data_IF_342725000270
#
_entry.id   IF_342725000270
#
_cell.length_a   1.000
_cell.length_b   1.000
_cell.length_c   1.000
_cell.angle_alpha   90.00
_cell.angle_beta   90.00
_cell.angle_gamma   90.00
#
_symmetry.space_group_name_H-M   'P 1'
#
loop_
_entity.id
_entity.type
_entity.pdbx_description
1 polymer ?
#
# COMPACT_ATOMS: atom_id res chain seq x y z
N UNK A 1 16.47 -0.72 -39.93
CA UNK A 1 15.74 0.37 -39.65
C UNK A 1 17.27 1.45 -38.72
N UNK A 2 16.58 2.43 -39.03
CA UNK A 2 17.79 3.47 -38.58
C UNK A 2 17.26 3.80 -37.23
N UNK A 3 16.48 3.70 -36.71
CA UNK A 3 15.65 3.85 -35.53
C UNK A 3 14.95 2.42 -35.21
N UNK A 4 14.63 2.56 -33.76
CA UNK A 4 13.55 1.88 -33.70
C UNK A 4 12.88 2.63 -32.54
N UNK A 5 11.16 2.41 -32.71
CA UNK A 5 10.21 2.93 -31.98
C UNK A 5 9.67 1.80 -31.34
N UNK A 6 9.27 2.06 -30.04
CA UNK A 6 9.06 0.93 -28.72
C UNK A 6 7.62 1.85 -27.86
N UNK A 7 6.59 1.89 -28.43
CA UNK A 7 5.36 2.80 -27.78
C UNK A 7 4.68 1.74 -27.10
N UNK A 8 4.92 1.92 -25.55
CA UNK A 8 5.33 0.63 -24.41
C UNK A 8 4.15 1.18 -23.82
N UNK A 9 3.01 0.20 -22.82
CA UNK A 9 2.63 0.73 -21.30
C UNK A 9 3.06 -0.47 -20.43
N UNK A 10 4.19 0.16 -20.02
CA UNK A 10 4.94 -0.73 -18.82
C UNK A 10 4.57 -0.20 -17.51
N UNK A 11 3.61 -1.07 -17.15
CA UNK A 11 3.59 -0.93 -15.70
C UNK A 11 4.81 -0.53 -14.29
N UNK A 12 4.43 0.14 -13.67
CA UNK A 12 5.56 0.97 -12.54
C UNK A 12 5.86 -0.56 -11.70
N UNK A 13 7.19 -0.70 -10.97
CA UNK A 13 6.89 -1.04 -9.88
C UNK A 13 8.97 -0.85 -9.33
N UNK A 14 8.57 -0.89 -8.20
CA UNK A 14 10.02 -0.74 -7.47
C UNK A 14 11.15 -1.24 -8.13
N UNK A 15 12.51 -0.30 -8.39
CA UNK A 15 13.23 -1.30 -9.34
C UNK A 15 13.07 -1.29 -11.01
N UNK A 16 11.97 -1.37 -11.24
CA UNK A 16 11.59 -1.61 -12.65
C UNK A 16 12.22 -0.75 -13.88
N UNK A 17 12.15 0.42 -13.46
CA UNK A 17 13.10 1.48 -14.35
C UNK A 17 14.25 1.02 -14.99
N UNK A 18 15.54 0.89 -13.91
CA UNK A 18 16.54 -0.13 -14.37
C UNK A 18 16.64 -0.65 -14.81
N UNK A 19 15.94 -2.20 -14.86
CA UNK A 19 15.43 -3.08 -15.74
C UNK A 19 15.25 -2.98 -16.90
N UNK A 20 14.58 -2.25 -17.02
CA UNK A 20 13.78 -1.66 -18.88
C UNK A 20 15.21 -0.79 -19.29
N UNK A 21 15.90 0.19 -18.31
CA UNK A 21 17.11 0.85 -19.26
C UNK A 21 17.71 -0.32 -19.38
N UNK A 22 18.04 -1.51 -18.65
CA UNK A 22 19.17 -2.59 -19.26
C UNK A 22 18.97 -3.55 -20.48
N UNK A 23 17.75 -3.69 -20.45
CA UNK A 23 17.42 -4.39 -21.27
C UNK A 23 17.95 -3.48 -22.64
N UNK A 24 16.84 -2.52 -22.94
CA UNK A 24 17.13 -1.34 -23.95
C UNK A 24 18.41 -0.91 -24.40
N UNK A 25 19.65 -0.82 -23.13
CA UNK A 25 20.54 -0.74 -23.94
C UNK A 25 21.20 -1.56 -24.21
N UNK A 26 20.95 -2.90 -23.62
CA UNK A 26 21.63 -4.43 -24.11
C UNK A 26 21.41 -4.81 -25.99
N UNK A 27 20.04 -4.23 -26.25
CA UNK A 27 19.39 -4.32 -27.38
C UNK A 27 20.04 -3.15 -28.13
N UNK A 28 19.75 -2.12 -27.85
CA UNK A 28 20.46 -1.00 -28.78
C UNK A 28 22.06 -1.14 -29.10
N UNK A 29 22.79 -1.70 -28.06
CA UNK A 29 23.98 -2.45 -28.76
C UNK A 29 24.22 -3.36 -29.32
N UNK A 30 23.28 -4.33 -29.05
CA UNK A 30 23.00 -5.69 -30.03
C UNK A 30 23.04 -5.51 -31.48
N UNK A 31 22.10 -4.31 -31.92
CA UNK A 31 21.81 -4.09 -33.21
C UNK A 31 22.32 -2.63 -33.69
N UNK A 32 23.16 -2.07 -32.93
CA UNK A 32 23.71 -0.79 -34.00
C UNK A 32 22.64 0.02 -33.93
N UNK A 33 21.59 -0.24 -33.75
CA UNK A 33 20.20 0.69 -33.57
C UNK A 33 19.89 1.64 -32.56
N UNK A 34 19.89 2.80 -32.72
CA UNK A 34 19.01 3.54 -31.88
C UNK A 34 17.72 3.53 -31.28
N UNK A 35 17.43 2.78 -29.92
CA UNK A 35 16.15 2.90 -29.60
C UNK A 35 14.84 3.80 -28.54
N UNK A 36 13.88 4.09 -29.02
CA UNK A 36 13.22 5.49 -28.84
C UNK A 36 12.16 4.91 -27.96
N UNK A 37 12.03 4.70 -26.62
CA UNK A 37 10.82 4.07 -25.68
C UNK A 37 10.18 5.35 -25.08
N UNK A 38 8.73 5.04 -26.04
CA UNK A 38 7.55 6.28 -25.11
C UNK A 38 6.55 5.28 -24.54
N UNK A 39 6.60 5.31 -23.17
CA UNK A 39 6.10 4.73 -22.15
C UNK A 39 4.85 5.68 -21.74
N UNK A 40 3.68 5.24 -21.70
CA UNK A 40 2.69 5.33 -21.09
C UNK A 40 2.85 6.19 -19.30
N UNK A 41 1.72 7.29 -19.45
CA UNK A 41 2.11 7.87 -17.50
C UNK A 41 1.15 7.66 -17.03
N UNK A 42 0.55 7.56 -15.76
CA UNK A 42 -0.88 7.61 -14.99
C UNK A 42 -1.41 6.36 -14.61
N UNK A 43 -2.36 6.30 -13.45
CA UNK A 43 -2.91 5.36 -12.96
C UNK A 43 -4.01 4.61 -13.83
N UNK A 44 -4.15 3.63 -13.66
CA UNK A 44 -5.43 2.96 -14.44
C UNK A 44 -5.72 1.51 -12.93
N UNK A 45 -6.71 2.12 -12.19
CA UNK A 45 -6.98 1.33 -11.43
C UNK A 45 -5.78 0.79 -10.46
N UNK A 46 -5.38 -0.44 -10.72
CA UNK A 46 -4.23 -0.89 -9.85
C UNK A 46 -2.83 -0.51 -9.68
N UNK A 47 -2.97 -0.45 -11.69
CA UNK A 47 -1.64 -0.26 -12.31
C UNK A 47 -1.10 1.16 -12.10
N UNK A 48 -0.03 1.43 -11.98
CA UNK A 48 0.48 2.72 -12.41
C UNK A 48 1.56 2.33 -13.16
N UNK A 49 1.63 3.60 -14.15
CA UNK A 49 2.49 4.03 -15.40
C UNK A 49 3.09 4.90 -15.28
N UNK A 50 4.67 4.92 -14.85
CA UNK A 50 5.82 5.77 -14.27
C UNK A 50 6.21 6.77 -15.24
N UNK A 51 5.63 6.48 -16.63
CA UNK A 51 6.06 7.21 -17.90
C UNK A 51 7.58 6.92 -18.43
N UNK A 52 8.83 7.76 -18.01
CA UNK A 52 9.88 7.72 -17.67
C UNK A 52 10.53 7.42 -19.80
N UNK A 53 10.06 7.98 -20.73
CA UNK A 53 10.39 7.88 -21.97
C UNK A 53 11.66 7.95 -21.96
N UNK A 54 12.96 7.22 -23.28
CA UNK A 54 13.73 7.87 -23.16
C UNK A 54 13.91 7.03 -24.63
N UNK A 55 15.18 8.25 -25.09
CA UNK A 55 16.22 7.60 -26.12
C UNK A 55 17.54 7.30 -25.74
N UNK A 56 17.82 5.98 -25.83
CA UNK A 56 18.74 5.11 -25.70
C UNK A 56 19.74 4.36 -27.18
N UNK A 57 21.21 4.97 -26.97
CA UNK A 57 22.01 4.94 -28.12
C UNK A 57 22.77 3.87 -28.14
N UNK A 58 23.28 3.20 -29.20
CA UNK A 58 23.97 1.79 -29.33
C UNK A 58 25.45 2.17 -28.06
N UNK A 59 25.89 3.28 -28.14
CA UNK A 59 27.22 3.78 -27.04
C UNK A 59 26.66 3.90 -25.80
N UNK A 60 25.49 3.52 -25.66
CA UNK A 60 24.91 3.92 -23.88
C UNK A 60 24.41 4.78 -23.44
N UNK A 61 24.88 6.19 -24.51
CA UNK A 61 24.16 7.48 -24.12
C UNK A 61 22.47 7.25 -23.82
N UNK A 62 22.05 8.01 -22.57
CA UNK A 62 21.05 7.75 -22.79
C UNK A 62 19.48 9.27 -22.68
N UNK A 63 19.11 9.71 -23.39
CA UNK A 63 18.13 10.94 -23.10
C UNK A 63 16.77 10.35 -22.54
N UNK A 64 16.40 11.05 -20.88
CA UNK A 64 15.11 10.44 -20.35
C UNK A 64 13.91 11.60 -19.99
N UNK A 65 13.02 11.38 -20.05
CA UNK A 65 11.82 12.13 -19.53
C UNK A 65 11.93 12.10 -18.31
N UNK A 66 10.92 12.86 -17.81
CA UNK A 66 10.57 12.70 -16.10
C UNK A 66 10.03 11.34 -15.69
N UNK A 67 9.58 10.81 -14.75
CA UNK A 67 8.99 9.98 -14.16
C UNK A 67 7.59 10.87 -13.57
N UNK A 68 6.32 9.76 -13.25
CA UNK A 68 4.99 10.13 -12.97
C UNK A 68 4.76 11.75 -13.49
N UNK A 69 5.05 12.56 -14.74
CA UNK A 69 4.59 13.57 -15.12
C UNK A 69 4.17 13.13 -16.80
N UNK A 70 3.28 13.61 -17.18
CA UNK A 70 3.23 13.91 -18.82
C UNK A 70 4.31 14.66 -19.50
N UNK A 71 4.53 14.58 -20.47
CA UNK A 71 5.90 15.36 -20.65
C UNK A 71 5.91 15.14 -22.14
N UNK A 72 6.45 15.61 -22.67
CA UNK A 72 6.58 15.44 -24.35
C UNK A 72 8.18 16.39 -24.38
N UNK A 73 9.02 15.76 -25.25
CA UNK A 73 10.32 16.06 -25.17
C UNK A 73 10.56 15.57 -26.69
N UNK A 74 12.01 16.26 -27.35
CA UNK A 74 12.40 16.49 -28.45
C UNK A 74 13.62 15.94 -28.24
N UNK A 75 14.19 14.41 -28.58
CA UNK A 75 15.03 13.77 -28.62
C UNK A 75 16.24 13.66 -29.37
N UNK A 76 17.51 13.93 -29.70
CA UNK A 76 18.62 13.18 -30.01
C UNK A 76 19.37 14.61 -30.92
N UNK A 77 19.07 15.44 -29.50
CA UNK A 77 20.29 16.75 -29.28
C UNK A 77 20.89 16.78 -27.67
N UNK A 78 22.29 16.60 -28.13
CA UNK A 78 23.00 17.61 -27.00
C UNK A 78 23.27 16.82 -25.44
N UNK A 79 21.91 16.74 -25.09
CA UNK A 79 22.28 16.08 -23.61
C UNK A 79 21.94 14.60 -23.13
N UNK A 80 22.81 14.01 -23.38
CA UNK A 80 23.30 12.91 -22.94
C UNK A 80 23.62 12.70 -21.71
N UNK A 81 23.17 11.38 -20.80
CA UNK A 81 23.72 11.50 -19.80
C UNK A 81 24.55 9.81 -19.99
N UNK A 82 25.32 9.34 -19.17
CA UNK A 82 25.99 7.94 -19.26
C UNK A 82 24.94 6.74 -18.59
N UNK A 83 24.37 5.68 -19.17
CA UNK A 83 24.37 4.54 -18.09
C UNK A 83 24.46 4.38 -17.06
N UNK A 84 25.71 4.40 -16.40
CA UNK A 84 26.42 4.55 -15.11
C UNK A 84 25.90 5.64 -14.34
N UNK A 85 25.71 6.79 -14.39
CA UNK A 85 25.06 7.53 -14.06
C UNK A 85 23.74 7.24 -12.89
N UNK A 86 23.34 6.02 -12.96
CA UNK A 86 21.95 5.96 -12.82
C UNK A 86 21.82 4.37 -11.57
N UNK A 87 23.23 4.44 -10.98
CA UNK A 87 23.31 2.77 -10.39
C UNK A 87 22.84 2.26 -9.10
N UNK A 88 23.24 3.14 -8.16
CA UNK A 88 22.71 3.32 -7.05
C UNK A 88 21.73 3.96 -6.80
N UNK A 89 20.41 3.81 -6.92
CA UNK A 89 19.14 3.98 -6.11
C UNK A 89 19.15 3.78 -4.28
N UNK A 90 19.32 4.80 -4.11
CA UNK A 90 18.82 4.88 -2.63
C UNK A 90 18.18 4.30 -1.97
N UNK A 91 18.25 4.10 -0.87
CA UNK A 91 16.68 3.24 -0.16
C UNK A 91 15.71 4.06 0.07
N UNK A 92 16.13 5.86 0.11
CA UNK A 92 15.36 6.80 0.35
C UNK A 92 14.63 7.32 -1.44
N UNK A 93 15.49 6.84 -2.41
CA UNK A 93 15.02 7.30 -3.55
C UNK A 93 13.86 7.09 -4.10
N UNK A 94 14.20 4.87 -4.27
CA UNK A 94 13.37 4.23 -3.94
C UNK A 94 11.79 4.11 -3.35
N UNK A 95 11.89 4.54 -1.74
CA UNK A 95 10.52 5.12 -1.25
C UNK A 95 9.92 6.37 -1.97
N UNK A 96 10.85 7.34 -2.19
CA UNK A 96 10.15 8.35 -3.14
C UNK A 96 9.75 7.95 -4.31
N UNK A 97 10.43 6.98 -5.35
CA UNK A 97 9.77 7.11 -6.17
C UNK A 97 8.22 5.99 -6.18
N UNK A 98 8.51 4.96 -4.97
CA UNK A 98 6.72 4.61 -4.50
C UNK A 98 5.79 5.60 -3.70
N UNK A 99 6.19 6.67 -3.66
CA UNK A 99 5.28 7.59 -2.51
C UNK A 99 4.54 8.32 -4.05
N UNK A 100 5.63 8.61 -4.85
CA UNK A 100 5.46 9.65 -6.10
C UNK A 100 4.21 8.41 -7.16
N UNK A 101 4.28 7.02 -7.06
CA UNK A 101 3.45 6.50 -8.06
C UNK A 101 2.21 6.27 -7.19
N UNK A 102 2.31 6.06 -5.93
CA UNK A 102 0.90 6.28 -4.84
C UNK A 102 -0.21 7.41 -5.20
N UNK A 103 1.10 8.37 -5.18
CA UNK A 103 0.24 10.14 -5.71
C UNK A 103 -0.35 9.78 -6.51
N UNK A 104 0.32 9.74 -7.67
CA UNK A 104 -0.20 9.46 -8.92
C UNK A 104 -1.28 8.57 -8.98
N UNK A 105 -1.57 7.44 -8.50
CA UNK A 105 -2.19 6.24 -8.64
C UNK A 105 -3.73 6.64 -7.94
N UNK A 106 -3.60 7.65 -6.64
CA UNK A 106 -4.84 8.21 -5.94
C UNK A 106 -5.37 9.48 -6.31
N UNK A 107 -4.81 10.03 -7.16
CA UNK A 107 -5.20 11.39 -8.07
C UNK A 107 -5.85 10.78 -9.24
N UNK A 108 -5.30 9.95 -10.09
CA UNK A 108 -5.89 9.74 -11.64
C UNK A 108 -7.27 8.68 -11.35
N UNK A 109 -7.13 7.92 -9.84
CA UNK A 109 -8.24 6.93 -9.39
C UNK A 109 -9.43 8.09 -9.32
N UNK A 110 -9.26 8.97 -8.69
CA UNK A 110 -10.09 10.08 -8.09
C UNK A 110 -10.56 10.77 -9.80
N UNK A 111 -9.66 11.49 -10.44
CA UNK A 111 -10.49 11.85 -11.72
C UNK A 111 -11.07 11.25 -12.38
N UNK A 112 -10.75 10.15 -13.00
CA UNK A 112 -11.24 9.09 -14.01
C UNK A 112 -12.25 8.68 -13.18
N UNK A 113 -12.28 8.31 -12.11
CA UNK A 113 -13.78 7.88 -11.63
C UNK A 113 -14.77 8.75 -11.32
N UNK A 114 -13.93 10.18 -11.94
CA UNK A 114 -15.32 11.44 -11.27
C UNK A 114 -15.56 11.56 -9.10
N UNK A 115 -14.49 11.30 -8.54
CA UNK A 115 -14.63 11.31 -7.36
C UNK A 115 -14.27 12.65 -7.12
N UNK A 116 -14.35 13.27 -6.07
CA UNK A 116 -13.87 14.42 -5.35
C UNK A 116 -13.72 14.69 -4.13
N UNK A 117 -13.86 13.63 -3.33
CA UNK A 117 -13.70 13.67 -1.68
C UNK A 117 -13.38 12.48 -1.29
N UNK A 118 -11.62 12.25 -0.85
CA UNK A 118 -11.25 11.28 -0.01
C UNK A 118 -11.84 11.37 1.27
N UNK A 119 -12.54 10.26 1.45
CA UNK A 119 -12.86 10.32 3.48
C UNK A 119 -12.08 8.82 4.13
N UNK A 120 -11.17 9.07 5.06
CA UNK A 120 -10.33 7.95 5.82
C UNK A 120 -10.48 8.10 7.39
N UNK A 121 -10.47 6.86 7.88
CA UNK A 121 -10.61 6.68 9.42
C UNK A 121 -9.17 6.79 9.90
N UNK A 122 -8.87 7.85 10.43
CA UNK A 122 -7.70 8.33 11.48
C UNK A 122 -8.26 7.73 12.80
N UNK A 123 -6.94 6.44 12.66
CA UNK A 123 -6.77 5.13 13.65
C UNK A 123 -5.91 6.01 15.03
N UNK A 124 -5.25 7.07 14.62
CA UNK A 124 -4.03 8.02 15.47
C UNK A 124 -2.61 6.52 14.92
N UNK A 125 -2.51 5.85 14.00
CA UNK A 125 -1.39 4.42 13.53
C UNK A 125 -0.94 4.96 12.55
N UNK A 126 0.06 4.21 12.11
CA UNK A 126 0.74 4.87 11.06
C UNK A 126 0.19 4.61 9.73
N UNK A 127 -0.57 3.56 9.30
CA UNK A 127 -1.32 3.47 7.98
C UNK A 127 -1.92 4.61 7.76
N UNK A 128 -3.02 4.69 8.15
CA UNK A 128 -4.00 5.68 8.47
C UNK A 128 -3.23 6.89 7.98
N UNK A 129 -2.24 7.29 9.17
CA UNK A 129 -1.40 8.27 8.99
C UNK A 129 -1.08 9.16 7.73
N UNK A 130 -0.03 7.98 7.06
CA UNK A 130 0.40 7.36 5.72
C UNK A 130 -0.38 7.89 4.29
N UNK A 131 -1.43 6.85 4.42
CA UNK A 131 -2.75 6.87 3.86
C UNK A 131 -3.25 8.57 3.36
N UNK A 132 -3.03 9.17 4.48
CA UNK A 132 -3.91 10.06 4.98
C UNK A 132 -3.10 11.41 4.19
N UNK A 133 -2.07 11.10 4.42
CA UNK A 133 -0.89 12.12 4.20
C UNK A 133 -0.75 12.14 2.40
N UNK A 134 -0.79 10.83 1.84
CA UNK A 134 -0.62 10.51 0.44
C UNK A 134 -2.07 11.02 -0.30
N UNK A 135 -3.41 10.94 0.32
CA UNK A 135 -4.72 11.34 -0.08
C UNK A 135 -4.51 12.79 -0.33
N UNK A 136 -3.56 13.73 0.96
CA UNK A 136 -3.79 15.17 1.10
C UNK A 136 -2.37 15.63 -0.48
N UNK A 137 -1.39 14.61 -0.50
CA UNK A 137 -0.43 15.12 -1.25
C UNK A 137 -1.03 14.73 -3.18
N UNK A 138 -1.94 13.73 -3.60
CA UNK A 138 -2.59 13.91 -4.79
C UNK A 138 -4.06 14.52 -4.60
N UNK A 139 -4.21 15.03 -3.84
CA UNK A 139 -5.98 15.64 -3.85
C UNK A 139 -5.98 16.96 -3.22
N UNK A 140 -5.03 17.61 -2.66
CA UNK A 140 -5.16 18.68 -1.72
C UNK A 140 -6.05 18.44 -0.16
N UNK A 141 -5.74 19.10 0.81
CA UNK A 141 -6.28 18.97 2.01
C UNK A 141 -7.82 19.54 2.00
N UNK A 142 -7.96 19.99 1.26
CA UNK A 142 -9.74 20.56 0.97
C UNK A 142 -10.76 19.09 0.47
N UNK A 143 -10.07 18.46 0.14
CA UNK A 143 -10.60 17.03 -1.00
C UNK A 143 -10.13 16.08 0.24
N UNK A 144 -9.62 16.12 1.37
CA UNK A 144 -9.17 15.18 2.19
C UNK A 144 -10.46 15.20 3.40
N UNK A 145 -11.20 14.54 3.67
CA UNK A 145 -11.65 14.40 5.20
C UNK A 145 -11.29 12.84 6.13
N UNK A 146 -10.70 13.13 7.50
CA UNK A 146 -9.90 12.36 8.34
C UNK A 146 -11.74 12.19 9.63
N UNK A 147 -11.95 10.81 9.73
CA UNK A 147 -12.79 10.50 11.09
C UNK A 147 -11.67 9.44 11.86
N UNK A 148 -12.58 10.46 13.35
CA UNK A 148 -11.68 9.63 14.14
C UNK A 148 -12.91 8.53 14.48
N UNK A 149 -12.42 7.83 15.00
CA UNK A 149 -13.92 6.77 15.14
C UNK A 149 -13.75 5.95 16.68
N UNK A 150 -13.21 6.55 17.62
CA UNK A 150 -13.23 6.28 19.18
C UNK A 150 -14.07 5.09 19.77
N UNK A 151 -13.39 3.63 19.49
CA UNK A 151 -14.53 2.90 20.51
C UNK A 151 -14.22 2.16 22.03
N UNK A 152 -14.39 1.18 22.41
CA UNK A 152 -14.87 1.04 24.10
C UNK A 152 -12.59 0.57 24.54
N UNK A 153 -12.09 0.26 23.98
CA UNK A 153 -10.14 0.22 23.82
C UNK A 153 -9.69 1.27 23.43
N UNK A 154 -10.07 2.04 22.43
CA UNK A 154 -9.35 3.16 21.96
C UNK A 154 -8.91 3.89 23.38
N UNK A 155 -7.22 3.99 22.90
CA UNK A 155 -6.78 4.78 23.94
C UNK A 155 -7.08 6.57 23.74
N UNK A 156 -6.38 7.29 24.43
CA UNK A 156 -6.76 8.78 24.36
C UNK A 156 -5.72 9.49 23.67
N UNK A 157 -4.27 9.00 23.47
CA UNK A 157 -3.04 9.07 22.72
C UNK A 157 -3.09 8.77 21.37
N UNK A 158 -3.98 7.90 21.32
CA UNK A 158 -4.72 7.84 19.67
C UNK A 158 -5.44 8.71 19.24
N UNK A 159 -6.62 8.84 20.03
CA UNK A 159 -7.07 10.22 19.80
C UNK A 159 -6.77 11.10 19.33
N UNK A 160 -6.12 11.95 20.06
CA UNK A 160 -5.09 13.11 20.29
C UNK A 160 -4.17 12.64 18.97
N UNK A 161 -3.68 12.10 18.60
CA UNK A 161 -2.78 11.87 17.71
C UNK A 161 -3.46 11.67 16.33
N UNK A 162 -4.56 11.49 16.15
CA UNK A 162 -4.93 11.59 15.23
C UNK A 162 -5.72 12.94 14.96
N UNK A 163 -6.14 13.80 16.33
CA UNK A 163 -6.42 15.30 15.92
C UNK A 163 -5.33 16.17 15.65
N UNK A 164 -3.68 15.53 16.05
CA UNK A 164 -2.58 16.50 15.76
C UNK A 164 -2.26 15.79 14.25
N UNK A 165 -2.17 14.96 13.64
CA UNK A 165 -2.21 14.46 12.18
C UNK A 165 -3.39 15.24 11.30
N UNK A 166 -4.69 15.51 12.06
CA UNK A 166 -5.38 16.23 11.09
C UNK A 166 -4.92 17.82 10.75
N UNK A 167 -4.58 18.29 11.89
CA UNK A 167 -3.98 19.67 11.91
C UNK A 167 -2.63 19.99 11.20
N UNK A 168 -2.05 19.24 11.21
CA UNK A 168 -0.78 19.00 10.28
C UNK A 168 -0.96 19.07 9.12
N UNK A 169 -2.02 18.15 8.82
CA UNK A 169 -2.13 17.82 7.38
C UNK A 169 -3.19 19.29 6.72
N UNK A 170 -4.11 19.67 7.39
CA UNK A 170 -4.82 20.85 7.01
C UNK A 170 -6.56 20.23 6.50
N UNK A 171 -6.58 19.34 6.99
CA UNK A 171 -7.58 18.45 6.82
C UNK A 171 -9.30 18.49 7.63
N UNK A 172 -9.99 18.37 6.71
CA UNK A 172 -11.35 18.57 7.60
C UNK A 172 -11.15 17.35 8.78
N UNK A 173 -12.07 17.59 9.97
CA UNK A 173 -12.08 16.04 10.60
C UNK A 173 -13.27 16.60 11.62
N UNK A 174 -13.15 15.03 12.03
CA UNK A 174 -14.62 14.82 13.17
C UNK A 174 -14.42 13.68 13.98
N UNK A 175 -15.11 13.67 14.84
CA UNK A 175 -15.06 12.61 16.12
C UNK A 175 -16.30 11.65 16.00
N UNK A 176 -16.29 10.68 15.98
CA UNK A 176 -17.65 9.88 15.63
C UNK A 176 -17.45 8.54 16.67
N UNK A 177 -17.74 8.40 17.75
CA UNK A 177 -17.69 7.31 18.83
C UNK A 177 -18.56 6.66 18.64
N UNK A 178 -18.09 5.09 18.76
CA UNK A 178 -18.77 3.57 17.93
C UNK A 178 -19.23 3.12 19.06
N UNK A 179 -18.41 3.49 20.45
CA UNK A 179 -19.25 3.12 21.89
C UNK A 179 -21.22 3.01 21.70
N UNK A 180 -21.84 3.38 21.44
CA UNK A 180 -23.11 3.12 21.62
C UNK A 180 -23.40 2.13 20.47
N UNK A 181 -23.12 2.60 19.54
CA UNK A 181 -23.40 1.50 18.45
C UNK A 181 -23.06 -0.15 18.22
N UNK A 182 -21.67 0.02 18.91
CA UNK A 182 -20.77 -1.26 19.40
C UNK A 182 -22.13 -1.70 20.55
N UNK A 183 -22.27 -0.99 21.86
CA UNK A 183 -22.75 -1.48 23.12
C UNK A 183 -24.38 -2.14 22.75
N UNK A 184 -25.20 -1.59 21.86
CA UNK A 184 -26.41 -1.85 21.20
C UNK A 184 -26.48 -3.11 20.33
N UNK A 185 -25.41 -3.19 19.54
CA UNK A 185 -24.87 -4.39 19.16
C UNK A 185 -24.71 -5.60 19.85
N UNK A 186 -23.70 -5.46 20.39
CA UNK A 186 -23.34 -6.62 21.88
C UNK A 186 -24.66 -6.83 22.52
N UNK A 187 -25.38 -6.04 22.92
CA UNK A 187 -26.77 -6.70 23.64
C UNK A 187 -27.78 -7.14 22.96
N UNK A 188 -27.78 -6.79 21.45
CA UNK A 188 -28.46 -7.78 21.03
C UNK A 188 -28.04 -9.00 20.35
N UNK A 189 -26.75 -9.26 20.49
CA UNK A 189 -25.96 -10.68 20.06
C UNK A 189 -26.11 -11.74 21.48
N UNK A 190 -25.81 -10.77 22.39
CA UNK A 190 -26.06 -11.70 23.73
C UNK A 190 -26.80 -12.82 24.13
N UNK A 191 -28.14 -12.88 23.69
CA UNK A 191 -28.58 -13.88 23.81
C UNK A 191 -28.32 -14.95 23.04
N UNK A 192 -27.64 -14.66 21.92
CA UNK A 192 -27.16 -16.11 21.35
C UNK A 192 -25.61 -16.37 21.65
N UNK A 193 -24.72 -15.42 22.01
CA UNK A 193 -23.51 -15.77 22.08
C UNK A 193 -23.33 -15.63 23.23
N UNK A 194 -24.37 -15.58 24.55
CA UNK A 194 -23.81 -15.41 26.03
C UNK A 194 -23.29 -14.29 26.36
N UNK A 195 -22.94 -13.91 27.70
CA UNK A 195 -22.23 -12.08 28.09
C UNK A 195 -20.59 -12.64 28.15
N UNK A 196 -20.27 -13.72 27.82
CA UNK A 196 -18.58 -13.40 27.91
C UNK A 196 -18.09 -12.63 26.84
N UNK A 197 -16.64 -13.06 26.85
CA UNK A 197 -15.51 -12.58 25.75
C UNK A 197 -15.98 -13.27 24.49
N UNK A 198 -16.39 -12.62 23.39
CA UNK A 198 -16.69 -13.38 22.26
C UNK A 198 -15.19 -13.06 20.92
N UNK A 199 -13.93 -12.64 21.96
CA UNK A 199 -12.72 -12.73 21.09
C UNK A 199 -12.60 -11.92 20.10
N UNK A 200 -12.00 -12.44 18.56
CA UNK A 200 -12.01 -11.61 17.79
C UNK A 200 -13.23 -11.63 17.19
N UNK A 201 -14.51 -12.10 17.43
CA UNK A 201 -15.92 -11.51 16.66
C UNK A 201 -16.24 -10.59 17.49
N UNK A 202 -15.73 -10.12 18.57
CA UNK A 202 -16.56 -8.46 19.18
C UNK A 202 -15.18 -7.29 18.72
N UNK A 203 -13.93 -7.70 18.43
CA UNK A 203 -12.83 -7.10 18.01
C UNK A 203 -13.03 -6.68 16.50
N UNK A 204 -13.95 -7.96 15.57
CA UNK A 204 -14.26 -7.54 14.25
C UNK A 204 -15.72 -6.38 14.31
N UNK A 205 -16.48 -6.39 15.32
CA UNK A 205 -17.96 -5.82 15.63
C UNK A 205 -17.41 -4.43 15.21
N UNK A 206 -16.04 -4.13 16.38
CA UNK A 206 -15.73 -2.72 15.93
C UNK A 206 -15.29 -2.69 14.96
N UNK A 207 -14.24 -3.39 13.94
CA UNK A 207 -14.05 -2.64 12.57
C UNK A 207 -15.17 -2.46 11.85
N UNK A 208 -16.13 -3.58 11.98
CA UNK A 208 -17.63 -3.09 10.45
C UNK A 208 -18.00 -2.22 10.87
N UNK A 209 -18.40 -1.96 12.29
CA UNK A 209 -19.01 -0.77 12.56
C UNK A 209 -18.19 0.80 12.20
N UNK A 210 -17.08 0.99 12.34
CA UNK A 210 -16.25 1.88 11.83
C UNK A 210 -16.55 1.91 10.38
N UNK A 211 -16.52 0.37 9.50
CA UNK A 211 -16.33 0.64 7.28
C UNK A 211 -17.60 0.77 7.83
N UNK A 212 -19.23 0.72 8.64
CA UNK A 212 -20.29 1.36 8.42
C UNK A 212 -20.55 2.71 7.92
N UNK A 213 -19.81 3.30 9.11
CA UNK A 213 -20.02 4.67 9.47
C UNK A 213 -19.19 5.51 8.68
N UNK A 214 -18.00 5.14 7.56
CA UNK A 214 -17.28 5.75 7.18
C UNK A 214 -17.96 5.55 5.45
N UNK A 215 -18.52 4.58 5.20
CA UNK A 215 -19.07 3.78 3.72
C UNK A 215 -20.93 4.97 4.12
N UNK A 216 -20.97 4.99 5.29
CA UNK A 216 -22.40 6.22 4.82
C UNK A 216 -21.72 7.50 5.00
N UNK A 217 -21.24 8.21 5.56
CA UNK A 217 -20.61 9.25 6.00
C UNK A 217 -19.90 9.69 4.11
N UNK A 218 -19.45 8.75 3.22
CA UNK A 218 -19.07 8.63 2.13
C UNK A 218 -20.48 9.38 0.80
N UNK A 219 -20.98 7.99 1.35
CA UNK A 219 -22.38 8.16 0.65
C UNK A 219 -23.35 9.44 0.91
N UNK A 220 -22.78 10.19 1.56
CA UNK A 220 -23.81 11.16 2.24
C UNK A 220 -23.48 12.61 1.06
N UNK A 221 -22.24 12.09 0.51
CA UNK A 221 -21.58 13.47 -0.04
C UNK A 221 -21.13 13.28 -1.55
N UNK A 222 -21.86 13.89 -2.01
CA UNK A 222 -21.69 13.70 -3.45
C UNK A 222 -20.15 13.55 -4.02
N UNK A 223 -19.94 12.57 -4.73
CA UNK A 223 -18.20 12.46 -5.26
C UNK A 223 -17.04 11.90 -4.36
N UNK A 224 -17.87 11.35 -2.68
CA UNK A 224 -16.95 10.93 -2.04
C UNK A 224 -16.60 9.53 -1.71
N UNK A 225 -15.56 8.72 -1.73
CA UNK A 225 -14.78 7.92 -1.88
C UNK A 225 -14.14 7.58 -0.58
N UNK A 226 -14.34 6.53 -0.02
CA UNK A 226 -14.18 5.71 1.13
C UNK A 226 -12.10 5.39 0.80
N UNK A 227 -11.46 5.64 1.27
CA UNK A 227 -10.00 4.81 0.91
C UNK A 227 -9.83 4.05 2.28
N UNK A 228 -9.18 2.98 1.84
CA UNK A 228 -8.75 1.26 2.79
C UNK A 228 -7.11 2.02 3.24
N UNK A 229 -7.22 1.39 4.35
CA UNK A 229 -5.89 1.95 5.12
C UNK A 229 -4.71 0.92 5.23
N UNK A 230 -5.37 -0.50 4.98
CA UNK A 230 -4.51 -1.88 5.34
C UNK A 230 -3.11 -1.39 4.61
N UNK A 231 -2.14 -2.24 5.02
CA UNK A 231 -0.82 -2.39 4.32
C UNK A 231 -0.37 -4.08 3.44
N UNK A 232 0.25 -4.09 2.83
CA UNK A 232 0.47 -5.35 1.95
C UNK A 232 0.75 -6.27 3.81
N UNK A 233 1.53 -6.18 4.61
CA UNK A 233 1.77 -7.23 5.60
C UNK A 233 0.23 -7.30 6.48
N UNK A 234 -0.24 -6.36 7.14
CA UNK A 234 -1.52 -6.89 7.66
C UNK A 234 -2.15 -8.17 7.02
N UNK A 235 -2.61 -7.44 5.07
CA UNK A 235 -3.53 -8.04 3.60
C UNK A 235 -3.06 -9.47 3.40
N UNK A 236 -1.34 -9.36 3.47
CA UNK A 236 -0.96 -10.90 3.26
C UNK A 236 -1.19 -11.88 4.35
N UNK A 237 -0.87 -11.34 5.76
CA UNK A 237 -1.64 -12.76 7.22
C UNK A 237 -3.13 -12.30 7.25
N UNK A 238 -3.72 -11.71 6.95
CA UNK A 238 -5.25 -11.50 6.58
C UNK A 238 -5.36 -10.75 8.18
N UNK A 239 -4.44 -10.31 9.07
CA UNK A 239 -4.55 -9.45 9.92
C UNK A 239 -5.55 -8.49 9.83
N UNK A 240 -7.02 -8.83 9.33
CA UNK A 240 -7.94 -7.56 8.72
C UNK A 240 -8.74 -7.73 9.01
N UNK A 241 -9.97 -7.01 9.18
CA UNK A 241 -11.71 -7.36 9.22
C UNK A 241 -12.28 -7.42 7.71
N UNK A 242 -12.79 -8.39 7.02
CA UNK A 242 -13.96 -8.26 6.03
C UNK A 242 -14.77 -7.18 6.12
N UNK A 243 -15.33 -6.03 5.73
CA UNK A 243 -16.22 -5.27 6.03
C UNK A 243 -15.70 -4.46 6.87
N UNK A 244 -14.73 -4.12 7.70
CA UNK A 244 -13.96 -3.05 8.90
C UNK A 244 -13.21 -2.37 8.33
N UNK A 245 -12.00 -2.82 8.63
CA UNK A 245 -10.89 -2.14 7.99
C UNK A 245 -10.36 -2.31 6.42
N UNK A 246 -10.91 -3.06 5.90
CA UNK A 246 -10.94 -3.23 4.34
C UNK A 246 -12.11 -3.00 3.55
N UNK A 247 -12.83 -1.75 4.15
CA UNK A 247 -14.21 -1.30 3.39
C UNK A 247 -13.10 0.02 2.77
N UNK A 248 -13.84 0.24 1.21
CA UNK A 248 -12.93 1.61 0.67
C UNK A 248 -13.35 0.70 -0.90
N UNK A 249 -12.87 2.14 -1.65
CA UNK A 249 -13.12 2.68 -3.06
C UNK A 249 -11.77 2.17 -3.84
N UNK A 250 -10.67 2.12 -2.72
CA UNK A 250 -9.15 2.21 -2.95
C UNK A 250 -8.09 1.62 -1.73
N UNK A 251 -7.37 1.22 -2.01
CA UNK A 251 -6.28 0.41 -0.95
C UNK A 251 -4.74 1.02 -1.13
N UNK A 252 -4.90 2.46 -1.18
CA UNK A 252 -3.09 3.03 -1.25
C UNK A 252 -2.06 2.26 -1.04
N UNK A 253 -2.35 1.69 0.41
CA UNK A 253 -1.24 1.18 1.01
C UNK A 253 -1.20 -0.30 0.75
N UNK A 254 -2.03 -1.15 0.27
CA UNK A 254 -2.42 -2.56 -0.04
C UNK A 254 -1.06 -3.06 -0.80
N UNK A 255 -0.20 -2.67 -1.22
CA UNK A 255 1.19 -3.45 -1.88
C UNK A 255 2.30 -2.79 -1.29
N UNK A 256 2.08 -2.26 -0.07
CA UNK A 256 3.58 -1.82 0.92
C UNK A 256 3.69 -2.46 2.27
N UNK A 257 4.79 -2.86 2.45
CA UNK A 257 4.79 -3.50 3.62
C UNK A 257 5.21 -2.69 4.19
N UNK A 258 4.79 -2.91 5.86
CA UNK A 258 5.39 -1.92 7.17
C UNK A 258 6.66 -1.51 6.92
N UNK A 259 7.48 -2.08 7.12
CA UNK A 259 8.58 -1.07 6.70
C UNK A 259 8.59 -0.22 5.80
N UNK A 260 8.48 -0.11 4.58
CA UNK A 260 8.01 1.28 3.49
C UNK A 260 6.89 1.48 4.22
N UNK A 261 5.76 1.84 4.59
CA UNK A 261 5.26 2.77 5.12
C UNK A 261 5.39 3.75 6.61
N UNK A 262 6.14 3.31 7.20
CA UNK A 262 7.33 4.18 8.24
C UNK A 262 8.02 4.29 6.95
N UNK A 263 9.04 4.11 6.31
CA UNK A 263 9.91 4.54 5.36
C UNK A 263 9.68 5.81 4.71
N UNK A 264 8.42 5.65 4.09
CA UNK A 264 7.48 7.03 3.26
C UNK A 264 7.29 7.72 4.65
N UNK A 265 7.17 7.45 5.45
CA UNK A 265 6.27 8.45 6.56
C UNK A 265 7.98 9.59 7.13
N UNK A 266 8.91 9.05 6.74
CA UNK A 266 10.33 9.56 7.55
C UNK A 266 10.68 10.31 6.15
N UNK A 267 10.14 10.18 5.17
CA UNK A 267 11.08 11.04 3.67
C UNK A 267 11.30 12.69 4.10
N UNK A 268 12.05 13.07 3.59
CA UNK A 268 12.35 14.24 3.72
C UNK A 268 11.75 15.61 3.55
N UNK A 269 10.71 15.06 2.44
CA UNK A 269 9.59 15.68 2.18
C UNK A 269 8.33 15.79 2.95
N UNK A 270 8.17 15.08 3.90
CA UNK A 270 7.49 14.78 4.63
C UNK A 270 7.12 15.00 5.74
N UNK A 271 8.57 15.08 6.55
CA UNK A 271 9.32 15.85 7.83
C UNK A 271 8.44 16.39 8.49
N UNK A 272 8.05 16.06 10.06
CA UNK A 272 6.97 17.10 10.78
C UNK A 272 5.16 17.09 10.51
N UNK A 273 4.77 16.51 9.12
CA UNK A 273 3.48 15.85 8.78
C UNK A 273 3.00 15.09 9.70
N UNK A 274 3.66 14.38 9.88
CA UNK A 274 3.31 12.75 10.71
C UNK A 274 3.50 12.87 12.17
N UNK A 275 2.56 13.25 13.59
CA UNK A 275 2.77 13.31 14.85
C UNK A 275 4.26 12.55 15.20
N UNK A 276 5.12 12.80 15.96
CA UNK A 276 6.40 11.94 16.35
C UNK A 276 6.02 10.71 17.05
N UNK A 277 5.10 10.87 18.44
CA UNK A 277 4.33 10.19 18.56
C UNK A 277 3.50 8.66 17.79
N UNK A 278 2.87 9.21 16.52
CA UNK A 278 2.59 8.28 15.68
C UNK A 278 3.32 6.93 15.21
N UNK A 279 4.90 7.97 14.59
CA UNK A 279 6.15 7.07 14.52
C UNK A 279 6.50 6.25 15.35
N UNK A 280 6.86 6.99 16.48
CA UNK A 280 7.15 5.99 17.99
C UNK A 280 6.26 4.98 18.43
N UNK A 281 4.87 4.95 18.22
CA UNK A 281 4.62 3.75 18.89
C UNK A 281 4.46 2.41 18.30
N UNK A 282 4.22 1.42 19.11
CA UNK A 282 4.34 0.22 18.75
C UNK A 282 2.45 0.09 17.33
N UNK A 283 2.84 -0.71 16.62
CA UNK A 283 1.53 -0.86 16.00
C UNK A 283 0.45 -1.58 16.41
N UNK A 284 -0.65 -1.26 16.42
CA UNK A 284 -2.18 -1.79 17.16
C UNK A 284 -3.08 -0.83 16.49
N UNK A 285 -4.29 -2.32 16.43
CA UNK A 285 -5.86 -2.41 16.09
C UNK A 285 -6.35 -1.56 16.92
N UNK A 286 -6.37 -1.48 18.65
CA UNK A 286 -6.70 -0.90 19.70
C UNK A 286 -8.20 -1.48 19.49
N UNK A 287 -8.25 -3.24 19.60
CA UNK A 287 -9.70 -3.89 19.63
C UNK A 287 -10.13 -4.44 20.69
N UNK A 288 -9.11 -4.39 21.60
CA UNK A 288 -8.89 -4.82 22.78
C UNK A 288 -8.05 -4.43 23.59
N UNK A 289 -8.19 -4.68 25.15
CA UNK A 289 -7.25 -3.81 25.98
C UNK A 289 -5.87 -4.71 26.22
N UNK A 290 -4.85 -2.99 26.05
CA UNK A 290 -3.11 -3.73 25.85
C UNK A 290 -3.05 -4.37 24.48
N UNK A 291 -3.89 -4.25 23.34
CA UNK A 291 -3.34 -5.53 22.32
C UNK A 291 -2.51 -4.29 21.48
N UNK A 292 -1.16 -5.32 20.82
CA UNK A 292 -0.56 -5.05 19.88
C UNK A 292 -0.27 -6.13 18.91
N UNK A 293 -0.34 -5.84 17.77
CA UNK A 293 -0.17 -6.72 16.57
C UNK A 293 1.37 -8.08 17.02
N UNK A 294 2.03 -7.58 17.78
CA UNK A 294 2.94 -9.06 18.10
C UNK A 294 2.31 -10.08 18.82
N UNK A 295 1.71 -9.53 19.58
CA UNK A 295 0.37 -10.87 20.40
C UNK A 295 0.21 -12.09 19.78
N UNK A 296 -0.16 -11.66 17.71
CA UNK A 296 -0.44 -12.35 17.15
C UNK A 296 0.38 -12.89 15.98
N UNK A 297 1.66 -12.05 15.79
CA UNK A 297 1.92 -11.55 14.40
C UNK A 297 3.59 -12.13 15.10
N UNK A 298 4.72 -12.46 14.29
CA UNK A 298 6.40 -12.71 14.23
C UNK A 298 6.45 -10.79 14.06
N UNK A 299 7.50 -10.08 14.48
CA UNK A 299 7.62 -8.87 14.39
C UNK A 299 8.17 -7.99 12.51
N UNK A 300 7.45 -6.90 12.67
CA UNK A 300 7.36 -7.03 11.09
C UNK A 300 9.03 -6.85 10.55
N UNK A 301 9.97 -6.42 11.47
CA UNK A 301 10.81 -6.93 10.28
C UNK A 301 11.34 -8.34 9.50
N UNK A 302 10.30 -9.65 10.79
CA UNK A 302 10.41 -10.74 10.14
C UNK A 302 9.36 -11.16 9.13
N UNK A 303 8.43 -10.74 9.37
CA UNK A 303 7.35 -10.96 8.52
C UNK A 303 7.40 -9.97 7.41
N UNK A 304 7.80 -8.34 7.25
CA UNK A 304 8.12 -8.30 5.54
C UNK A 304 9.17 -9.27 5.13
N UNK A 305 10.24 -9.49 5.97
CA UNK A 305 11.22 -10.58 5.09
C UNK A 305 10.44 -11.97 4.55
N UNK A 306 10.02 -12.43 5.28
CA UNK A 306 9.56 -13.62 4.91
C UNK A 306 8.18 -13.48 3.65
N UNK A 307 7.47 -11.91 3.52
CA UNK A 307 6.78 -12.00 2.84
C UNK A 307 7.28 -11.37 1.39
N UNK A 308 8.58 -10.75 1.91
CA UNK A 308 9.36 -10.75 0.02
C UNK A 308 9.74 -11.55 -0.60
N UNK A 309 10.49 -12.85 0.36
CA UNK A 309 11.05 -14.04 -0.19
C UNK A 309 9.69 -14.91 -0.62
N UNK A 310 8.82 -14.99 0.25
CA UNK A 310 7.52 -16.03 -0.29
C UNK A 310 7.08 -15.32 -1.33
N UNK A 311 6.15 -14.24 -1.22
CA UNK A 311 5.15 -13.54 -2.22
C UNK A 311 6.36 -12.95 -3.93
N UNK A 312 7.21 -12.19 -3.42
CA UNK A 312 7.63 -10.92 -4.19
C UNK A 312 8.91 -11.94 -5.25
N UNK A 313 9.56 -13.13 -4.19
CA UNK A 313 10.77 -13.35 -4.86
C UNK A 313 10.48 -15.07 -5.26
N UNK A 314 9.87 -15.41 -4.53
CA UNK A 314 9.22 -16.90 -5.02
C UNK A 314 10.27 -17.94 -4.30
N UNK A 315 11.07 -17.73 -3.33
CA UNK A 315 11.93 -18.77 -2.29
C UNK A 315 11.06 -19.71 -1.76
N UNK A 316 11.42 -21.07 -2.19
CA UNK A 316 11.53 -22.06 -1.57
C UNK A 316 11.19 -21.77 0.41
N UNK A 317 10.42 -22.38 1.10
CA UNK A 317 10.46 -22.59 2.36
C UNK A 317 11.61 -22.77 2.93
N UNK A 318 13.00 -23.53 2.48
CA UNK A 318 14.38 -23.83 2.88
C UNK A 318 14.83 -22.32 2.94
N UNK A 319 15.01 -21.53 1.41
CA UNK A 319 15.64 -20.78 1.05
C UNK A 319 15.51 -19.76 2.02
N UNK A 320 13.97 -19.50 2.58
CA UNK A 320 13.69 -18.01 3.50
C UNK A 320 14.08 -18.60 4.93
N UNK A 321 14.39 -19.40 5.16
CA UNK A 321 14.68 -20.21 6.62
C UNK A 321 16.32 -19.77 6.80
N UNK A 322 16.89 -20.23 5.54
CA UNK A 322 18.57 -19.70 5.44
C UNK A 322 18.92 -18.45 5.47
N UNK A 323 17.76 -17.37 5.45
CA UNK A 323 17.86 -16.24 5.79
C UNK A 323 18.19 -16.05 7.44
N UNK A 324 17.69 -17.17 7.75
CA UNK A 324 18.31 -16.91 9.47
C UNK A 324 16.81 -16.94 10.38
N UNK A 325 15.57 -17.12 9.24
CA UNK A 325 14.74 -16.54 10.64
C UNK A 325 14.00 -18.31 10.56
N UNK A 326 13.53 -17.91 12.18
CA UNK A 326 13.07 -18.91 12.70
C UNK A 326 12.11 -19.84 11.96
N UNK A 327 12.25 -21.34 11.67
CA UNK A 327 11.49 -22.00 11.08
C UNK A 327 9.85 -21.84 11.42
N UNK A 328 9.68 -22.21 12.46
CA UNK A 328 7.95 -21.86 12.86
C UNK A 328 7.43 -20.78 12.66
N UNK A 329 8.13 -19.41 12.63
CA UNK A 329 7.82 -18.17 12.33
C UNK A 329 7.41 -18.00 10.59
N UNK A 330 8.44 -18.94 9.56
CA UNK A 330 8.53 -19.13 8.53
C UNK A 330 7.10 -20.11 8.68
N UNK A 331 6.62 -21.08 8.79
CA UNK A 331 5.71 -21.80 8.42
C UNK A 331 4.32 -21.27 8.72
N UNK A 332 4.61 -20.86 10.31
CA UNK A 332 2.85 -19.97 10.70
C UNK A 332 2.65 -18.97 10.01
N UNK A 333 3.30 -17.53 9.04
CA UNK A 333 3.49 -16.95 8.49
C UNK A 333 3.01 -17.40 7.21
N UNK A 334 3.45 -17.99 6.34
CA UNK A 334 3.33 -18.58 5.13
C UNK A 334 2.13 -19.49 4.96
N UNK A 335 1.64 -20.39 6.40
CA UNK A 335 -0.08 -20.93 6.42
C UNK A 335 -0.34 -19.57 6.25
N UNK A 336 -0.82 -18.60 7.46
CA UNK A 336 -1.78 -17.68 7.22
C UNK A 336 -1.63 -16.71 6.18
N UNK A 337 -0.55 -16.24 4.99
CA UNK A 337 -0.67 -16.19 3.71
C UNK A 337 -1.78 -16.82 2.94
N UNK A 338 -1.57 -17.96 2.78
CA UNK A 338 -2.47 -19.26 2.07
C UNK A 338 -3.31 -19.32 2.30
N UNK A 339 -4.39 -19.13 3.63
CA UNK A 339 -5.36 -19.07 4.38
C UNK A 339 -6.46 -17.69 4.10
N UNK A 340 -5.58 -16.73 4.30
CA UNK A 340 -6.02 -15.64 3.90
C UNK A 340 -6.52 -15.24 2.49
N UNK A 341 -6.32 -15.84 1.36
CA UNK A 341 -6.64 -15.74 -0.03
C UNK A 341 -7.89 -15.36 -0.23
N UNK A 342 -8.96 -15.74 0.88
CA UNK A 342 -10.73 -15.06 0.78
C UNK A 342 -11.08 -13.88 0.88
N UNK A 343 -9.88 -13.84 2.00
CA UNK A 343 -9.72 -11.84 2.44
C UNK A 343 -9.65 -11.21 1.47
N UNK A 344 -8.28 -11.24 0.91
CA UNK A 344 -7.80 -10.16 -0.44
C UNK A 344 -8.52 -10.00 -1.60
N UNK A 345 -9.31 -11.45 -1.65
CA UNK A 345 -10.12 -11.47 -3.15
C UNK A 345 -11.37 -10.43 -2.91
N UNK A 346 -11.96 -10.21 -1.55
CA UNK A 346 -12.41 -8.81 -1.26
C UNK A 346 -11.74 -7.83 -0.93
N UNK A 347 -10.72 -7.34 -1.02
CA UNK A 347 -9.77 -5.97 -0.47
C UNK A 347 -10.57 -5.06 -1.85
N UNK A 348 -10.83 -4.04 -1.46
CA UNK A 348 -10.76 -2.72 -2.93
C UNK A 348 -9.49 -2.88 -3.99
N UNK A 349 -9.82 -2.17 -4.93
CA UNK A 349 -8.28 -2.20 -5.76
C UNK A 349 -6.95 -1.99 -5.10
N UNK A 350 -5.42 -2.69 -5.42
CA UNK A 350 -4.84 -2.49 -4.57
C UNK A 350 -4.07 -1.57 -5.43
N UNK A 351 -3.35 -0.31 -5.11
CA UNK A 351 -2.01 -0.08 -6.20
C UNK A 351 -0.69 -0.35 -6.22
N UNK A 352 0.01 -0.97 -7.19
CA UNK A 352 0.68 -1.94 -7.58
C UNK A 352 1.70 -1.27 -7.32
N UNK A 353 2.74 -1.68 -6.78
CA UNK A 353 4.11 -0.86 -6.75
C UNK A 353 5.13 -1.86 -6.18
N UNK A 354 4.69 -2.85 -6.07
CA UNK A 354 5.68 -4.53 -6.02
C UNK A 354 5.95 -5.56 -7.42
N UNK A 355 6.31 -6.14 -7.22
CA UNK A 355 6.81 -6.78 -8.76
C UNK A 355 5.50 -7.98 -8.57
N UNK A 356 5.41 -8.35 -7.47
CA UNK A 356 4.20 -9.25 -7.26
C UNK A 356 3.10 -8.68 -6.16
N UNK A 357 2.42 -8.13 -6.77
CA UNK A 357 1.12 -6.85 -5.50
C UNK A 357 -0.27 -8.42 -5.36
N UNK A 358 -0.65 -8.40 -4.96
CA UNK A 358 -2.41 -8.76 -4.34
C UNK A 358 -3.10 -8.73 -5.56
N UNK A 359 -4.08 -9.46 -5.87
CA UNK A 359 -5.04 -8.89 -7.30
C UNK A 359 -4.49 -9.93 -8.53
N UNK A 360 -4.03 -8.36 -9.18
CA UNK A 360 -3.50 -8.73 -10.93
C UNK A 360 -1.94 -9.42 -11.17
N UNK A 361 -1.34 -9.14 -9.30
CA UNK A 361 0.09 -9.80 -9.71
C UNK A 361 0.36 -10.87 -8.97
N UNK A 362 -0.58 -11.92 -8.39
CA UNK A 362 -0.33 -13.34 -7.96
C UNK A 362 -1.92 -13.26 -7.54
N UNK A 363 -2.14 -14.48 -8.67
CA UNK A 363 -3.56 -15.36 -8.99
C UNK A 363 -3.60 -16.91 -8.25
N UNK A 364 -3.69 -16.72 -7.20
CA UNK A 364 -4.23 -18.52 -6.21
C UNK A 364 -5.52 -18.90 -6.31
N UNK A 365 -5.91 -19.85 -6.14
CA UNK A 365 -7.04 -20.28 -6.18
C UNK A 365 -7.67 -20.50 -4.90
N UNK A 366 -8.89 -19.84 -4.47
CA UNK A 366 -8.94 -19.75 -2.72
C UNK A 366 -9.63 -20.98 -2.27
N UNK A 367 -10.12 -21.88 -3.32
CA UNK A 367 -10.45 -23.41 -2.58
C UNK A 367 -9.10 -24.28 -3.15
N UNK A 368 -8.07 -24.68 -2.26
CA UNK A 368 -7.02 -25.58 -2.64
C UNK A 368 -6.68 -26.44 -1.22
N UNK A 369 -5.67 -27.84 -1.35
CA UNK A 369 -5.51 -27.75 -0.49
C UNK A 369 -4.08 -27.41 -0.11
N UNK A 370 -3.80 -27.18 0.61
CA UNK A 370 -2.40 -26.95 1.33
C UNK A 370 -1.29 -27.92 1.36
N UNK A 371 -1.91 -29.54 1.35
CA UNK A 371 -1.11 -30.57 2.48
C UNK A 371 -0.33 -30.75 0.68
N UNK A 372 0.76 -30.95 0.14
CA UNK A 372 1.72 -31.14 -0.21
C UNK A 372 2.18 -29.55 -0.94
N UNK A 373 1.80 -28.84 -0.93
CA UNK A 373 2.20 -27.44 -1.62
C UNK A 373 3.03 -26.42 -1.55
N UNK A 374 4.35 -27.02 -1.28
CA UNK A 374 5.43 -26.23 -0.91
C UNK A 374 5.88 -26.05 0.64
N UNK A 375 4.79 -26.02 1.11
CA UNK A 375 5.15 -26.73 2.72
C UNK A 375 5.51 -27.94 3.08
N UNK A 376 6.98 -28.15 3.94
CA UNK A 376 7.16 -29.78 4.18
C UNK A 376 5.90 -30.42 4.95
N UNK A 377 5.27 -31.42 5.23
CA UNK A 377 4.54 -31.84 5.91
C UNK A 377 5.00 -32.28 7.45
#
# INVERSE_FOLDING_TARGET
>A
AEILLSPTASPFHAGRKKIREQVFAAQSKRWGVPICLANLVGGNTELIFDGGSFLMDPDGSIERCPSFSSHVALVGGVAKSGLDAALEDTDEESLQEIADALILGISDFFQKCHHETAVLGLSGGIDSAVAALLAVEALGSEHVRGVGMPGPYSSIGSQEDAVDLAQRLGIDFQMISIQESYTQMRSSLEPVLGTGNWGVAQENLQSRIRGTTLMTLANSMPGAMVLATGNKSELSVGYCTLYGDMCGGLAPLGDLSKQQVYGIARLEKFRGRIPDSTLDKPPSAELAPDQVDTDSLPPYEQLDAILSGWVEQRLSFQEIVDLGIPEESVRSVIRLIEISEHKRRQSAPILRVSPRAYGVGRRVPIARSLDGWQLPS
#
